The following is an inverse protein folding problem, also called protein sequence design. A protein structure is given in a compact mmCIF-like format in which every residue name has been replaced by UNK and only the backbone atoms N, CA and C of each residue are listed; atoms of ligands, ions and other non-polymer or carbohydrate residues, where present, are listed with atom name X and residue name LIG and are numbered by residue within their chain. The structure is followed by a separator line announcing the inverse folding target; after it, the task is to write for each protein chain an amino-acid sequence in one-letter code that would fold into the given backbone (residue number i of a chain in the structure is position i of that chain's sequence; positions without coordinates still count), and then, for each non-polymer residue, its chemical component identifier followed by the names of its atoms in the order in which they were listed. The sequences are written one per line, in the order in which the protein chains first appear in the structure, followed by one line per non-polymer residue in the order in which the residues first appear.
data_IF_130720931238
#
_entry.id   IF_130720931238
#
_cell.length_a   1.000
_cell.length_b   1.000
_cell.length_c   1.000
_cell.angle_alpha   90.00
_cell.angle_beta   90.00
_cell.angle_gamma   90.00
#
_symmetry.space_group_name_H-M   'P 1'
#
loop_
_entity.id
_entity.type
_entity.pdbx_description
1 polymer ?
#
# COMPACT_ATOMS: atom_id res chain seq x y z
N UNK A 1 -4.89 11.52 -64.60
CA UNK A 1 -5.69 10.32 -65.35
C UNK A 1 -6.52 9.01 -64.29
N UNK A 2 -7.67 9.62 -64.14
CA UNK A 2 -9.15 8.89 -63.34
C UNK A 2 -8.73 7.84 -62.49
N UNK A 3 -9.27 8.60 -61.36
CA UNK A 3 -9.58 7.61 -60.04
C UNK A 3 -10.63 6.28 -60.87
N UNK A 4 -10.55 5.26 -59.85
CA UNK A 4 -11.62 4.63 -59.65
C UNK A 4 -11.93 4.56 -58.12
N UNK A 5 -12.86 4.70 -57.79
CA UNK A 5 -13.66 4.35 -56.30
C UNK A 5 -14.52 3.11 -56.44
N UNK A 6 -14.37 2.46 -55.44
CA UNK A 6 -15.36 1.51 -54.83
C UNK A 6 -15.65 1.61 -53.77
N UNK A 7 -17.27 1.82 -53.67
CA UNK A 7 -18.13 1.74 -52.38
C UNK A 7 -18.46 0.61 -52.17
N UNK A 8 -18.14 -0.57 -51.61
CA UNK A 8 -19.23 -1.30 -51.15
C UNK A 8 -19.77 -1.04 -49.89
N UNK A 9 -21.27 -1.19 -50.03
CA UNK A 9 -22.20 -1.08 -49.16
C UNK A 9 -22.71 -2.38 -48.97
N UNK A 10 -22.56 -3.02 -47.64
CA UNK A 10 -22.83 -4.00 -47.23
C UNK A 10 -24.11 -4.06 -46.09
N UNK A 11 -25.34 -4.08 -46.62
CA UNK A 11 -26.51 -3.76 -45.95
C UNK A 11 -26.44 -5.13 -45.33
N UNK A 12 -26.87 -5.80 -43.47
CA UNK A 12 -27.45 -6.79 -42.93
C UNK A 12 -28.22 -6.82 -42.37
N UNK A 13 -29.30 -7.00 -42.60
CA UNK A 13 -31.12 -6.98 -42.29
C UNK A 13 -30.45 -8.53 -41.19
N UNK A 14 -30.64 -8.59 -39.99
CA UNK A 14 -30.80 -9.57 -38.87
C UNK A 14 -31.71 -9.07 -37.89
N UNK A 15 -32.83 -9.51 -37.90
CA UNK A 15 -33.94 -10.30 -37.17
C UNK A 15 -33.63 -10.58 -35.49
N UNK A 16 -34.11 -9.01 -35.11
CA UNK A 16 -34.25 -9.72 -33.54
C UNK A 16 -35.05 -10.81 -33.34
N UNK A 17 -34.82 -11.70 -31.97
CA UNK A 17 -35.24 -12.71 -31.35
C UNK A 17 -35.31 -12.30 -29.70
N UNK A 18 -37.01 -11.95 -29.23
CA UNK A 18 -36.57 -11.82 -28.05
C UNK A 18 -36.95 -13.12 -27.06
N UNK A 19 -36.75 -13.44 -26.39
CA UNK A 19 -36.58 -14.82 -25.55
C UNK A 19 -37.53 -14.16 -24.16
N UNK A 20 -38.65 -14.43 -24.02
CA UNK A 20 -39.01 -13.98 -22.86
C UNK A 20 -39.03 -14.88 -22.19
N UNK A 21 -38.66 -14.77 -20.81
CA UNK A 21 -38.35 -15.53 -19.51
C UNK A 21 -39.22 -16.06 -18.59
N UNK A 22 -40.12 -16.48 -18.52
CA UNK A 22 -40.97 -16.71 -17.58
C UNK A 22 -40.50 -16.86 -16.02
N UNK A 23 -41.03 -15.98 -15.40
CA UNK A 23 -41.23 -16.45 -13.79
C UNK A 23 -42.00 -17.31 -12.98
N UNK A 24 -42.02 -18.38 -12.95
CA UNK A 24 -42.70 -19.83 -12.44
C UNK A 24 -42.76 -18.92 -10.55
N UNK A 25 -43.76 -18.60 -10.03
CA UNK A 25 -44.26 -18.56 -8.90
C UNK A 25 -43.98 -20.47 -8.53
N UNK A 26 -43.37 -20.40 -7.01
CA UNK A 26 -44.00 -21.95 -6.67
C UNK A 26 -44.70 -21.23 -5.43
N UNK A 27 -45.73 -22.24 -5.71
CA UNK A 27 -47.03 -21.98 -4.38
C UNK A 27 -46.51 -22.67 -2.81
N UNK A 28 -47.14 -22.20 -1.15
CA UNK A 28 -46.87 -23.29 -0.73
C UNK A 28 -47.82 -24.03 -0.95
N UNK A 29 -47.74 -25.34 -0.94
CA UNK A 29 -48.59 -26.18 0.00
C UNK A 29 -48.77 -26.36 1.52
N UNK A 30 -49.63 -26.40 1.91
CA UNK A 30 -49.79 -26.48 3.38
C UNK A 30 -50.81 -27.89 3.57
N UNK A 31 -50.16 -29.02 3.84
CA UNK A 31 -51.49 -29.86 4.35
C UNK A 31 -51.39 -30.07 5.77
N UNK A 32 -53.23 -30.00 5.90
CA UNK A 32 -53.74 -30.78 7.10
C UNK A 32 -54.08 -31.67 7.07
N UNK A 33 -53.58 -32.50 8.08
CA UNK A 33 -54.29 -33.78 8.11
C UNK A 33 -54.71 -34.29 9.45
N UNK A 34 -56.00 -34.48 9.96
CA UNK A 34 -57.15 -34.60 11.31
C UNK A 34 -57.03 -36.36 11.49
N UNK A 35 -57.21 -36.32 12.55
CA UNK A 35 -57.49 -37.50 12.84
C UNK A 35 -56.52 -38.65 14.05
N UNK A 36 -57.13 -38.70 14.79
CA UNK A 36 -56.97 -40.49 15.45
C UNK A 36 -57.44 -40.09 17.44
N UNK A 37 -58.44 -39.59 17.63
CA UNK A 37 -59.01 -40.12 18.92
C UNK A 37 -58.46 -41.52 19.54
N UNK A 38 -58.26 -41.70 20.45
CA UNK A 38 -58.35 -43.02 21.36
C UNK A 38 -57.97 -42.57 22.85
N UNK A 39 -59.12 -43.03 23.87
CA UNK A 39 -59.60 -42.77 24.93
C UNK A 39 -58.36 -43.61 26.27
N UNK A 40 -57.77 -43.16 26.96
CA UNK A 40 -57.96 -43.56 28.55
C UNK A 40 -57.91 -44.47 29.38
N UNK A 41 -57.31 -44.92 29.95
CA UNK A 41 -57.59 -44.74 31.57
C UNK A 41 -56.76 -43.71 32.31
N UNK A 42 -57.43 -43.49 33.20
CA UNK A 42 -56.86 -43.02 34.42
C UNK A 42 -56.53 -43.99 35.45
N UNK A 43 -55.08 -43.27 36.14
CA UNK A 43 -54.58 -44.11 37.23
C UNK A 43 -54.54 -42.91 38.37
N UNK A 44 -55.54 -43.56 39.39
CA UNK A 44 -55.86 -43.20 40.87
C UNK A 44 -54.48 -42.07 41.15
N UNK A 45 -54.96 -41.61 42.38
CA UNK A 45 -53.85 -39.78 42.71
C UNK A 45 -53.57 -40.88 43.83
N UNK A 46 -52.13 -40.26 43.84
CA UNK A 46 -51.69 -40.88 45.52
C UNK A 46 -51.00 -39.62 45.96
N UNK A 47 -51.01 -39.33 47.27
CA UNK A 47 -51.08 -38.45 48.38
C UNK A 47 -49.58 -36.97 47.58
N UNK A 48 -50.01 -35.81 47.19
CA UNK A 48 -49.20 -35.11 46.93
C UNK A 48 -48.28 -34.46 48.42
N UNK A 49 -46.88 -34.71 48.50
CA UNK A 49 -46.37 -33.61 49.64
C UNK A 49 -45.47 -32.39 49.13
N UNK A 50 -46.18 -31.56 49.55
CA UNK A 50 -46.10 -30.12 49.30
C UNK A 50 -44.42 -29.69 49.23
N UNK A 51 -43.70 -29.38 48.13
CA UNK A 51 -42.72 -29.16 47.33
C UNK A 51 -41.93 -27.73 48.53
N UNK A 52 -40.88 -28.12 49.31
CA UNK A 52 -40.21 -27.35 50.17
C UNK A 52 -39.03 -26.94 49.17
N UNK A 53 -39.51 -24.93 49.14
CA UNK A 53 -39.14 -24.25 48.69
C UNK A 53 -37.24 -24.20 48.76
N UNK A 54 -36.38 -24.90 48.13
CA UNK A 54 -35.09 -25.05 48.27
C UNK A 54 -34.68 -23.43 48.04
N UNK A 55 -34.13 -22.34 48.84
CA UNK A 55 -33.84 -20.90 48.75
C UNK A 55 -32.33 -20.94 47.85
N UNK A 56 -32.07 -20.73 46.55
CA UNK A 56 -30.97 -21.02 46.00
C UNK A 56 -29.64 -20.21 46.97
N UNK A 57 -28.66 -21.44 47.02
CA UNK A 57 -27.16 -20.68 47.87
C UNK A 57 -26.86 -19.98 47.20
N UNK A 58 -26.47 -18.44 47.62
CA UNK A 58 -26.06 -17.22 46.52
C UNK A 58 -24.57 -18.06 45.93
N UNK A 59 -24.58 -18.15 44.51
CA UNK A 59 -22.88 -18.50 43.95
C UNK A 59 -21.94 -17.69 43.93
N UNK A 60 -21.26 -17.87 43.75
CA UNK A 60 -20.24 -16.89 44.32
C UNK A 60 -19.56 -16.01 43.19
N UNK A 61 -20.11 -14.61 43.62
CA UNK A 61 -19.85 -13.39 42.36
C UNK A 61 -18.30 -13.64 42.28
N UNK A 62 -18.14 -14.29 40.84
CA UNK A 62 -16.77 -14.15 40.61
C UNK A 62 -16.62 -12.91 39.99
N UNK A 63 -15.20 -12.25 40.91
CA UNK A 63 -14.88 -11.03 40.51
C UNK A 63 -14.64 -10.86 39.51
N UNK A 64 -15.01 -10.10 37.92
CA UNK A 64 -14.65 -10.16 36.70
C UNK A 64 -13.18 -9.86 36.43
N UNK A 65 -12.58 -10.72 36.09
CA UNK A 65 -10.81 -10.48 35.95
C UNK A 65 -10.70 -9.50 35.17
N UNK A 66 -10.21 -8.76 35.42
CA UNK A 66 -10.05 -7.24 34.65
C UNK A 66 -9.20 -7.61 33.70
N UNK A 67 -9.47 -8.28 32.34
CA UNK A 67 -8.61 -8.49 31.28
C UNK A 67 -7.82 -7.11 31.14
N UNK A 68 -6.90 -7.00 31.65
CA UNK A 68 -5.52 -5.92 31.41
C UNK A 68 -5.44 -6.08 29.25
N UNK A 69 -6.16 -5.92 28.55
CA UNK A 69 -5.80 -5.61 27.20
C UNK A 69 -4.37 -4.90 27.06
N UNK A 70 -3.41 -5.37 27.27
CA UNK A 70 -1.89 -4.51 26.78
C UNK A 70 -1.47 -4.77 24.94
N UNK A 71 -2.23 -3.62 24.82
CA UNK A 71 -2.04 -3.41 23.10
C UNK A 71 -0.66 -2.90 23.06
N UNK A 72 -0.04 -3.73 22.30
CA UNK A 72 1.63 -4.30 22.68
C UNK A 72 1.50 -3.31 20.93
N UNK A 73 2.26 -2.20 20.85
CA UNK A 73 2.86 -2.30 19.51
C UNK A 73 3.47 -2.69 19.27
N UNK A 74 3.54 -3.63 17.91
CA UNK A 74 4.57 -4.06 17.22
C UNK A 74 5.31 -3.20 16.09
N UNK A 75 6.44 -2.29 16.06
CA UNK A 75 6.32 -2.03 15.50
C UNK A 75 7.58 -2.61 13.67
N UNK A 76 7.10 -2.66 12.69
CA UNK A 76 7.82 -3.29 11.73
C UNK A 76 8.69 -2.37 10.98
N UNK A 77 9.96 -2.62 10.88
CA UNK A 77 10.78 -2.33 9.75
C UNK A 77 11.22 -3.48 9.08
N UNK A 78 11.08 -2.25 7.56
CA UNK A 78 11.83 -2.96 6.29
C UNK A 78 13.55 -2.24 5.97
N UNK A 79 14.19 -3.57 6.15
CA UNK A 79 15.76 -2.88 6.26
C UNK A 79 16.57 -3.63 4.67
N UNK A 80 17.31 -2.90 4.26
CA UNK A 80 18.08 -3.28 3.06
C UNK A 80 19.23 -3.45 3.74
N UNK A 81 20.30 -4.28 3.23
CA UNK A 81 21.51 -4.41 3.84
C UNK A 81 22.24 -4.51 2.22
N UNK A 82 23.04 -3.67 2.41
CA UNK A 82 23.97 -3.56 0.99
C UNK A 82 25.36 -3.42 1.46
N UNK A 83 26.48 -3.83 0.35
CA UNK A 83 27.95 -3.20 0.44
C UNK A 83 28.32 -2.04 0.15
N UNK A 84 29.28 -1.73 -0.14
CA UNK A 84 30.31 0.00 -0.51
C UNK A 84 29.56 0.08 -1.89
N UNK A 85 29.19 -0.82 -2.66
CA UNK A 85 28.78 -0.29 -4.31
C UNK A 85 27.42 -0.91 -4.62
N UNK A 86 26.69 -0.34 -3.07
CA UNK A 86 25.04 -1.16 -2.89
C UNK A 86 24.54 -2.09 -3.75
N UNK A 87 25.09 -3.08 -3.94
CA UNK A 87 24.63 -4.40 -3.99
C UNK A 87 23.91 -5.57 -2.35
N UNK A 88 23.15 -5.95 -2.98
CA UNK A 88 21.97 -6.51 -2.05
C UNK A 88 23.22 -7.62 -1.09
N UNK A 89 22.82 -7.58 0.37
CA UNK A 89 23.44 -8.66 0.83
C UNK A 89 22.57 -9.47 2.01
N UNK A 90 21.81 -10.46 1.19
CA UNK A 90 21.14 -11.66 1.33
C UNK A 90 21.37 -12.59 2.36
N UNK A 91 22.43 -12.66 3.35
CA UNK A 91 22.87 -13.25 4.20
C UNK A 91 23.08 -13.30 5.78
N UNK A 92 22.61 -12.18 6.42
CA UNK A 92 22.79 -11.50 7.38
C UNK A 92 21.78 -12.38 8.54
N UNK A 93 22.65 -12.41 9.75
CA UNK A 93 21.82 -13.10 10.59
C UNK A 93 21.11 -12.04 11.54
N UNK A 94 19.31 -12.29 12.28
CA UNK A 94 19.11 -11.35 13.45
C UNK A 94 20.32 -11.00 14.23
N UNK A 95 21.04 -11.79 15.01
CA UNK A 95 21.67 -11.54 15.77
C UNK A 95 23.59 -10.84 15.62
N UNK A 96 23.13 -10.26 14.29
CA UNK A 96 24.04 -8.67 13.61
C UNK A 96 23.26 -7.58 13.46
N UNK A 97 22.14 -7.56 13.60
CA UNK A 97 21.40 -6.51 13.54
C UNK A 97 21.12 -6.19 15.06
N UNK A 98 21.41 -4.66 15.01
CA UNK A 98 20.80 -3.41 16.17
C UNK A 98 19.84 -2.55 15.61
N UNK A 99 18.80 -2.62 16.19
CA UNK A 99 17.77 -1.57 15.96
C UNK A 99 17.84 -0.75 17.31
N UNK A 100 17.70 0.74 17.29
CA UNK A 100 18.36 1.63 18.04
C UNK A 100 16.76 2.44 18.24
N UNK A 101 16.11 2.98 18.84
CA UNK A 101 15.04 4.06 18.87
C UNK A 101 15.28 4.98 19.63
N UNK A 102 15.57 6.40 19.29
CA UNK A 102 15.74 7.35 19.71
C UNK A 102 17.31 7.36 20.22
N UNK A 103 18.28 6.69 19.70
CA UNK A 103 19.21 6.41 19.91
C UNK A 103 19.20 4.75 21.57
N UNK A 104 18.05 4.72 22.09
CA UNK A 104 18.13 3.32 22.65
C UNK A 104 18.14 2.30 22.28
N UNK A 105 18.90 1.17 22.51
CA UNK A 105 18.77 -0.22 22.18
C UNK A 105 17.80 -0.83 21.86
N UNK A 106 16.75 -1.50 20.97
CA UNK A 106 15.78 -2.44 21.06
C UNK A 106 15.71 -4.00 21.15
N UNK A 107 15.01 -4.42 21.52
CA UNK A 107 14.87 -5.74 21.75
C UNK A 107 14.23 -6.45 20.02
N UNK A 108 15.20 -7.25 19.21
CA UNK A 108 14.04 -7.60 18.38
C UNK A 108 13.13 -8.91 18.63
N UNK A 109 11.92 -8.86 18.26
CA UNK A 109 11.30 -9.65 18.41
C UNK A 109 10.52 -10.49 17.75
N UNK A 110 10.90 -9.70 16.45
CA UNK A 110 10.62 -10.46 15.33
C UNK A 110 11.63 -10.06 14.14
N UNK A 111 11.64 -11.05 13.86
CA UNK A 111 12.84 -11.33 12.32
C UNK A 111 12.33 -12.08 11.20
N UNK A 112 12.18 -11.59 9.99
CA UNK A 112 12.24 -12.71 8.57
C UNK A 112 13.14 -12.34 7.61
N UNK A 113 13.96 -13.26 7.04
CA UNK A 113 14.36 -13.17 5.60
C UNK A 113 13.55 -13.39 4.31
N UNK A 114 12.19 -13.69 4.79
CA UNK A 114 11.37 -13.92 3.44
C UNK A 114 10.97 -13.47 2.77
N UNK A 115 10.90 -13.95 1.63
CA UNK A 115 10.11 -12.86 0.41
C UNK A 115 9.05 -12.85 1.04
N UNK A 116 8.40 -11.66 1.16
CA UNK A 116 7.17 -11.31 1.79
C UNK A 116 6.52 -10.52 0.43
N UNK A 117 5.26 -10.94 0.28
CA UNK A 117 4.45 -10.05 -0.92
C UNK A 117 4.02 -9.10 -1.05
N UNK A 118 4.34 -8.31 -1.90
CA UNK A 118 4.30 -7.04 -1.38
C UNK A 118 3.48 -6.13 -2.29
N UNK A 119 2.39 -4.95 -1.66
CA UNK A 119 1.16 -4.09 -2.35
C UNK A 119 2.08 -2.68 -2.81
N UNK A 120 1.67 -2.47 -4.15
CA UNK A 120 2.97 -1.23 -4.41
C UNK A 120 1.81 -0.56 -5.53
N UNK A 121 2.13 1.24 -5.30
CA UNK A 121 1.57 1.75 -6.35
C UNK A 121 2.50 1.78 -7.72
N UNK A 122 1.85 2.30 -8.56
CA UNK A 122 2.63 2.73 -9.65
C UNK A 122 2.37 4.11 -10.02
N UNK A 123 3.17 5.07 -10.03
CA UNK A 123 2.64 6.12 -9.69
C UNK A 123 3.79 7.10 -11.15
N UNK A 124 2.58 7.42 -12.83
CA UNK A 124 3.81 7.74 -13.43
C UNK A 124 3.21 9.27 -13.62
N UNK A 125 3.66 10.23 -13.87
CA UNK A 125 3.86 11.41 -14.59
C UNK A 125 3.83 11.53 -15.51
N UNK A 126 2.49 12.36 -16.04
CA UNK A 126 2.21 12.23 -17.71
C UNK A 126 2.15 13.59 -17.84
N UNK A 127 3.14 14.29 -17.18
CA UNK A 127 2.99 15.74 -18.16
C UNK A 127 3.86 15.88 -19.19
N UNK A 128 3.87 16.89 -19.80
CA UNK A 128 4.79 17.37 -21.13
C UNK A 128 5.69 16.90 -21.03
N UNK A 129 6.72 16.82 -20.16
CA UNK A 129 8.33 16.83 -20.14
C UNK A 129 8.36 15.30 -20.48
N UNK A 130 7.05 14.49 -19.76
CA UNK A 130 7.70 12.84 -19.80
C UNK A 130 7.14 12.42 -21.54
N UNK A 131 6.70 13.18 -22.07
CA UNK A 131 6.44 12.45 -23.46
C UNK A 131 7.36 11.60 -24.52
N UNK A 132 8.80 11.90 -24.41
CA UNK A 132 9.65 11.24 -25.18
C UNK A 132 10.08 9.92 -24.13
N UNK A 133 9.75 9.69 -23.12
CA UNK A 133 9.97 8.95 -21.68
C UNK A 133 8.84 8.15 -21.92
N UNK A 134 7.62 8.14 -22.09
CA UNK A 134 6.43 7.42 -21.69
C UNK A 134 6.38 5.89 -22.33
N UNK A 135 6.59 5.90 -24.13
CA UNK A 135 6.99 4.49 -24.28
C UNK A 135 7.51 3.94 -23.72
N UNK A 136 9.02 3.86 -23.19
CA UNK A 136 10.27 3.62 -22.45
C UNK A 136 9.29 3.33 -20.93
N UNK A 137 8.38 4.37 -20.21
CA UNK A 137 7.92 4.02 -18.46
C UNK A 137 7.31 3.11 -18.97
N UNK A 138 6.64 3.14 -20.04
CA UNK A 138 5.53 1.87 -20.18
C UNK A 138 5.74 0.36 -20.16
N UNK A 139 7.60 0.22 -21.22
CA UNK A 139 8.34 -0.98 -21.37
C UNK A 139 8.50 -1.37 -19.73
N UNK A 140 9.13 -0.42 -19.14
CA UNK A 140 9.65 -0.81 -18.02
C UNK A 140 8.57 -1.32 -16.57
N UNK A 141 7.17 -0.72 -16.82
CA UNK A 141 6.19 -0.95 -15.92
C UNK A 141 5.79 -2.43 -15.97
N UNK A 142 6.08 -2.78 -17.49
CA UNK A 142 5.46 -4.50 -17.74
C UNK A 142 6.04 -5.05 -17.66
N UNK A 143 8.21 -4.90 -17.65
CA UNK A 143 8.31 -5.37 -17.22
C UNK A 143 8.83 -5.86 -15.16
N UNK A 144 8.24 -4.65 -14.76
CA UNK A 144 7.93 -4.71 -13.35
C UNK A 144 6.68 -5.96 -12.96
N UNK A 145 5.28 -5.48 -13.59
CA UNK A 145 4.53 -6.10 -13.27
C UNK A 145 4.62 -7.97 -14.03
N UNK A 146 5.51 -7.98 -15.44
CA UNK A 146 5.85 -9.43 -15.11
C UNK A 146 6.59 -10.23 -14.28
N UNK A 147 6.95 -9.82 -13.25
CA UNK A 147 8.36 -9.98 -12.38
C UNK A 147 6.96 -10.20 -10.90
N UNK A 148 5.92 -9.51 -10.80
CA UNK A 148 4.71 -10.05 -9.82
C UNK A 148 4.98 -11.38 -9.88
N UNK A 149 4.33 -11.62 -8.11
CA UNK A 149 4.18 -12.80 -7.90
C UNK A 149 2.24 -13.04 -7.85
N UNK A 150 2.32 -14.30 -7.72
CA UNK A 150 0.27 -14.30 -7.65
C UNK A 150 -0.32 -13.39 -6.13
N UNK A 151 0.67 -13.39 -5.21
CA UNK A 151 0.05 -12.61 -3.67
C UNK A 151 1.15 -11.42 -3.71
N UNK A 152 1.19 -10.76 -4.82
CA UNK A 152 1.49 -9.20 -5.32
C UNK A 152 0.35 -8.35 -5.64
N UNK A 153 -0.45 -7.39 -5.18
CA UNK A 153 -1.11 -6.43 -5.84
C UNK A 153 -0.44 -5.03 -6.13
N UNK A 154 -0.79 -4.74 -7.27
CA UNK A 154 -0.54 -3.20 -7.74
C UNK A 154 -1.53 -2.56 -8.29
N UNK A 155 -1.15 -1.34 -7.94
CA UNK A 155 -2.25 -0.12 -8.09
C UNK A 155 -1.42 1.02 -9.13
N UNK A 156 -1.70 0.93 -10.15
CA UNK A 156 -1.71 2.48 -11.72
C UNK A 156 -2.34 3.55 -11.45
N UNK A 157 -1.49 4.80 -10.56
CA UNK A 157 -1.94 5.87 -10.80
C UNK A 157 -0.87 6.91 -11.90
N UNK A 158 -1.89 7.60 -12.47
CA UNK A 158 -1.26 8.64 -13.16
C UNK A 158 -1.43 10.13 -13.06
N UNK A 159 -0.85 10.85 -13.14
CA UNK A 159 -1.26 12.70 -12.87
C UNK A 159 -0.20 13.24 -13.65
N UNK A 160 -0.93 14.36 -13.94
CA UNK A 160 -0.28 15.89 -14.29
C UNK A 160 -0.17 16.54 -13.00
N UNK A 161 -1.78 17.34 -13.30
CA UNK A 161 -2.17 18.55 -12.35
C UNK A 161 -2.91 18.13 -10.82
N UNK A 162 -2.74 18.48 -9.80
CA UNK A 162 -3.73 18.52 -8.50
C UNK A 162 -5.26 17.83 -9.11
N UNK A 163 -6.17 18.76 -10.30
CA UNK A 163 -7.48 18.27 -10.57
C UNK A 163 -7.41 17.05 -11.28
N UNK A 164 -6.41 16.26 -11.85
CA UNK A 164 -6.04 15.33 -12.83
C UNK A 164 -4.87 14.28 -11.94
N UNK A 165 -5.51 13.63 -10.97
CA UNK A 165 -4.59 12.18 -10.15
C UNK A 165 -5.33 11.49 -10.58
N UNK A 166 -5.45 10.20 -11.31
CA UNK A 166 -6.40 9.14 -11.05
C UNK A 166 -5.89 8.30 -11.33
N UNK A 167 -6.92 7.10 -11.05
CA UNK A 167 -6.38 5.64 -10.89
C UNK A 167 -6.98 5.05 -12.23
N UNK A 168 -5.84 4.49 -12.84
CA UNK A 168 -5.75 3.85 -14.19
C UNK A 168 -6.30 2.67 -14.17
N UNK A 169 -5.58 1.68 -12.89
CA UNK A 169 -6.05 0.29 -12.63
C UNK A 169 -6.26 0.28 -11.33
N UNK A 170 -7.20 0.04 -10.11
CA UNK A 170 -7.16 -0.30 -8.35
C UNK A 170 -5.97 -1.32 -8.84
N UNK A 171 -5.89 -1.71 -7.19
CA UNK A 171 -5.48 -2.51 -6.81
C UNK A 171 -5.71 -4.03 -7.08
N UNK A 172 -5.19 -4.75 -7.71
CA UNK A 172 -5.01 -5.97 -8.50
C UNK A 172 -4.11 -6.86 -8.58
N UNK A 173 -4.06 -7.87 -8.69
CA UNK A 173 -2.87 -9.08 -9.01
C UNK A 173 -3.42 -9.62 -10.40
N UNK A 174 -3.80 -9.13 -11.29
CA UNK A 174 -4.50 -9.58 -12.71
C UNK A 174 -3.25 -8.80 -13.51
N UNK A 175 -2.20 -9.68 -14.00
CA UNK A 175 -0.97 -8.97 -14.96
C UNK A 175 -1.51 -7.98 -16.76
N UNK A 176 -2.87 -8.78 -16.33
CA UNK A 176 -3.41 -9.00 -18.08
C UNK A 176 -4.17 -6.91 -17.88
N UNK A 177 -4.90 -6.93 -16.65
CA UNK A 177 -5.57 -5.25 -16.15
C UNK A 177 -4.65 -4.87 -15.87
N UNK A 178 -3.40 -4.96 -15.38
CA UNK A 178 -2.32 -3.94 -15.32
C UNK A 178 -1.43 -3.57 -16.58
N UNK A 179 -1.21 -4.17 -17.47
CA UNK A 179 -0.46 -4.50 -18.67
C UNK A 179 -1.73 -3.27 -19.64
N UNK A 180 -2.78 -3.57 -19.50
CA UNK A 180 -3.64 -2.53 -20.05
C UNK A 180 -3.57 -1.62 -19.63
N UNK A 181 -3.58 -1.49 -18.51
CA UNK A 181 -3.77 0.13 -18.13
C UNK A 181 -2.48 0.38 -18.52
N UNK A 182 -1.70 0.03 -18.27
CA UNK A 182 0.05 0.74 -18.70
C UNK A 182 -0.30 1.18 -19.92
N UNK A 183 -0.78 0.79 -20.88
CA UNK A 183 -0.68 0.60 -22.60
C UNK A 183 -1.89 2.02 -22.56
N UNK A 184 -2.80 2.33 -21.98
CA UNK A 184 -3.71 3.16 -21.50
C UNK A 184 -3.23 4.54 -21.42
N UNK A 185 -1.98 4.98 -20.64
CA UNK A 185 -1.34 6.14 -20.19
C UNK A 185 -1.13 6.64 -21.49
N UNK A 186 -1.57 7.82 -21.12
CA UNK A 186 -1.09 9.13 -22.40
C UNK A 186 -0.36 10.13 -21.99
N UNK A 187 0.41 11.67 -22.43
CA UNK A 187 0.63 12.52 -22.15
C UNK A 187 -0.39 13.28 -22.15
N UNK A 188 -0.42 13.87 -21.01
CA UNK A 188 -1.61 15.19 -21.18
C UNK A 188 -0.56 16.61 -20.35
N UNK A 189 -1.31 17.37 -21.19
CA UNK A 189 -0.45 18.86 -20.78
C UNK A 189 -0.92 19.50 -19.36
N UNK A 190 -0.20 20.20 -18.59
CA UNK A 190 -0.22 21.05 -17.23
C UNK A 190 1.03 20.88 -16.74
N UNK A 191 0.35 21.63 -15.65
CA UNK A 191 1.74 21.90 -14.63
C UNK A 191 1.42 20.65 -13.13
N UNK A 192 3.00 19.96 -13.05
CA UNK A 192 2.81 18.79 -12.47
C UNK A 192 2.36 18.84 -11.03
N UNK A 193 1.70 17.98 -10.55
CA UNK A 193 1.24 18.53 -9.09
C UNK A 193 1.97 16.56 -8.49
N UNK A 194 3.23 17.12 -7.99
CA UNK A 194 4.05 15.24 -7.50
C UNK A 194 3.70 15.20 -6.23
N UNK A 195 3.44 16.13 -5.10
CA UNK A 195 3.48 16.58 -3.98
C UNK A 195 2.18 15.94 -3.62
N UNK A 196 1.39 15.85 -4.05
CA UNK A 196 -0.66 15.44 -4.40
C UNK A 196 -0.39 14.01 -4.58
N UNK A 197 -0.29 13.92 -5.97
CA UNK A 197 -0.31 12.24 -6.56
C UNK A 197 0.94 11.28 -4.97
N UNK A 198 1.83 11.94 -4.86
CA UNK A 198 2.31 11.19 -3.81
C UNK A 198 1.51 10.91 -2.52
N UNK A 199 0.81 12.16 -1.99
CA UNK A 199 -0.16 11.68 -0.52
C UNK A 199 -0.88 11.01 -0.67
N UNK A 200 -2.09 11.44 -2.30
CA UNK A 200 -2.80 10.50 -2.29
C UNK A 200 -2.56 9.16 -2.47
N UNK A 201 -1.79 8.73 -3.22
CA UNK A 201 -0.99 7.16 -3.24
C UNK A 201 -0.65 6.52 -2.13
N UNK A 202 0.00 6.83 -1.43
CA UNK A 202 0.31 6.54 0.44
C UNK A 202 -0.96 6.34 0.74
N UNK A 203 -1.51 7.40 1.16
CA UNK A 203 -3.38 7.35 1.40
C UNK A 203 -3.63 6.03 0.93
N UNK A 204 -4.13 5.41 -0.36
CA UNK A 204 -4.37 4.48 -0.72
C UNK A 204 -4.07 3.65 -0.54
N UNK A 205 -2.61 3.25 -0.52
CA UNK A 205 -1.85 1.72 -0.29
C UNK A 205 -1.62 1.57 1.32
N UNK A 206 -1.94 2.77 2.27
CA UNK A 206 -2.14 2.57 3.61
C UNK A 206 -3.68 2.00 3.81
N UNK A 207 -4.45 2.70 3.32
CA UNK A 207 -5.67 2.30 3.28
C UNK A 207 -6.02 0.93 2.81
N UNK A 208 -5.59 0.75 2.01
CA UNK A 208 -5.55 -1.14 1.19
C UNK A 208 -5.56 -2.06 2.27
N UNK A 209 -4.17 -1.84 3.00
CA UNK A 209 -3.40 -2.47 3.53
C UNK A 209 -4.18 -2.45 4.95
N UNK A 210 -4.64 -1.42 5.49
CA UNK A 210 -5.38 -1.66 6.76
C UNK A 210 -6.75 -2.14 6.39
N UNK A 211 -7.39 -2.44 5.36
CA UNK A 211 -8.68 -3.36 5.33
C UNK A 211 -8.39 -4.99 5.33
N UNK A 212 -7.23 -5.27 5.59
CA UNK A 212 -6.76 -6.39 5.26
C UNK A 212 -6.49 -7.31 7.29
N UNK A 213 -6.56 -8.23 6.95
CA UNK A 213 -6.65 -8.80 8.58
C UNK A 213 -4.79 -8.39 8.70
N UNK A 214 -4.64 -8.82 10.23
CA UNK A 214 -3.70 -8.26 10.44
C UNK A 214 -2.19 -9.29 10.49
N UNK A 215 -2.51 -10.43 10.01
CA UNK A 215 -1.67 -11.91 9.94
C UNK A 215 -1.76 -12.01 7.97
N UNK A 216 -2.17 -10.95 7.53
CA UNK A 216 -2.29 -11.19 5.44
C UNK A 216 -1.26 -9.78 4.97
N UNK A 217 -1.28 -8.92 6.33
CA UNK A 217 -0.59 -7.65 5.89
C UNK A 217 0.35 -7.48 4.86
N UNK A 218 0.90 -7.19 3.38
CA UNK A 218 1.49 -7.14 2.92
C UNK A 218 2.61 -5.84 2.89
N UNK A 219 4.08 -6.23 2.30
CA UNK A 219 4.46 -4.97 2.15
C UNK A 219 4.26 -3.52 1.43
N UNK A 220 4.40 -2.70 1.91
CA UNK A 220 3.96 -0.96 1.45
C UNK A 220 4.75 -0.66 0.59
N UNK A 221 4.70 -0.53 -1.04
CA UNK A 221 5.58 0.14 -1.63
C UNK A 221 4.87 1.53 -2.75
N UNK A 222 5.67 2.01 -3.08
CA UNK A 222 5.27 3.69 -3.88
C UNK A 222 6.53 3.09 -5.06
N UNK A 223 6.34 2.87 -6.13
CA UNK A 223 7.19 3.20 -7.44
C UNK A 223 6.98 4.97 -8.03
N UNK A 224 7.26 6.03 -7.91
CA UNK A 224 7.26 7.44 -8.74
C UNK A 224 8.00 7.15 -9.97
N UNK A 225 7.40 7.61 -10.84
CA UNK A 225 8.33 8.01 -12.01
C UNK A 225 7.99 9.11 -12.28
N UNK A 226 8.92 10.19 -12.22
CA UNK A 226 9.02 11.76 -12.43
C UNK A 226 9.80 12.27 -12.79
N UNK A 227 9.93 13.36 -13.25
CA UNK A 227 11.21 14.59 -13.05
C UNK A 227 11.23 15.51 -12.12
N UNK A 228 10.15 15.71 -11.24
CA UNK A 228 10.52 15.45 -9.82
C UNK A 228 9.96 17.15 -9.67
N UNK A 229 9.67 17.50 -11.13
CA UNK A 229 9.36 19.18 -10.24
C UNK A 229 7.61 19.52 -10.04
N UNK A 230 7.45 20.00 -9.17
CA UNK A 230 6.26 20.07 -8.28
C UNK A 230 5.80 21.86 -8.38
N UNK A 231 4.45 21.63 -8.93
CA UNK A 231 4.36 23.11 -9.75
C UNK A 231 3.15 23.96 -9.31
N UNK A 232 1.91 22.77 -8.45
CA UNK A 232 0.89 23.38 -8.21
C UNK A 232 -0.05 22.57 -7.41
N UNK A 233 0.67 21.49 -6.52
CA UNK A 233 0.17 20.67 -5.18
C UNK A 233 -0.76 21.53 -4.28
N UNK A 234 -1.75 21.31 -3.89
CA UNK A 234 -2.57 21.23 -2.89
C UNK A 234 -1.77 21.35 -1.43
N UNK A 235 -0.93 20.13 -1.21
CA UNK A 235 -0.18 19.99 0.08
C UNK A 235 0.95 20.49 -0.34
N UNK A 236 1.59 20.60 0.98
CA UNK A 236 2.96 21.08 0.65
C UNK A 236 4.07 20.00 1.32
N UNK A 237 5.42 19.99 1.01
CA UNK A 237 6.21 19.15 1.71
C UNK A 237 6.32 18.81 2.92
N UNK A 238 5.66 19.59 3.99
CA UNK A 238 5.66 19.25 5.19
C UNK A 238 4.53 18.16 6.13
N UNK A 239 3.45 18.61 5.17
CA UNK A 239 1.99 17.98 5.03
C UNK A 239 2.46 16.54 4.75
N UNK A 240 3.16 16.45 3.62
CA UNK A 240 3.64 14.88 2.98
C UNK A 240 4.27 14.19 3.57
N UNK A 241 5.44 15.08 4.41
CA UNK A 241 6.80 14.41 5.10
C UNK A 241 5.82 14.13 6.30
N UNK A 242 4.93 14.57 6.74
CA UNK A 242 4.28 13.84 8.23
C UNK A 242 3.38 12.54 7.88
N UNK A 243 2.95 12.83 6.66
CA UNK A 243 2.04 11.58 6.33
C UNK A 243 2.92 10.34 6.37
N UNK A 244 4.49 10.57 5.50
CA UNK A 244 5.18 9.35 5.16
C UNK A 244 5.80 9.23 6.76
N UNK A 245 6.05 10.11 7.95
CA UNK A 245 5.99 8.97 9.11
C UNK A 245 5.68 8.31 9.84
N UNK A 246 3.85 8.91 9.58
CA UNK A 246 3.20 7.75 9.62
C UNK A 246 3.08 6.89 9.21
N UNK A 247 2.72 6.99 7.89
CA UNK A 247 2.80 5.15 6.79
C UNK A 247 3.84 4.68 6.95
N UNK A 248 4.09 3.29 6.38
CA UNK A 248 4.76 2.36 6.31
C UNK A 248 5.33 2.26 4.90
N UNK A 249 5.28 2.87 4.23
CA UNK A 249 5.10 2.95 2.59
C UNK A 249 6.46 3.27 2.02
N UNK A 250 6.93 2.69 1.54
CA UNK A 250 8.80 2.58 0.91
C UNK A 250 8.69 3.67 -0.06
N UNK A 251 9.47 4.56 -0.62
CA UNK A 251 9.08 4.90 -1.81
C UNK A 251 10.31 4.92 -2.90
N UNK A 252 10.09 4.37 -3.98
CA UNK A 252 10.94 3.76 -4.80
C UNK A 252 10.87 4.89 -6.01
N UNK A 253 11.93 5.63 -6.69
CA UNK A 253 11.97 6.82 -7.21
C UNK A 253 12.60 6.68 -8.77
N UNK A 254 12.30 6.36 -9.66
CA UNK A 254 12.73 6.94 -11.11
C UNK A 254 12.43 8.44 -11.58
N UNK A 255 13.75 8.90 -11.38
CA UNK A 255 13.79 10.57 -11.50
C UNK A 255 14.17 11.20 -12.99
N UNK A 256 13.87 11.23 -13.49
CA UNK A 256 14.20 12.13 -14.70
C UNK A 256 14.66 13.29 -14.91
N UNK A 257 15.55 13.47 -13.82
CA UNK A 257 16.21 15.51 -13.44
C UNK A 257 17.03 15.83 -14.81
N UNK A 258 17.47 14.99 -15.52
CA UNK A 258 18.67 15.70 -16.73
C UNK A 258 17.90 16.44 -17.54
N UNK A 259 16.92 16.50 -18.14
CA UNK A 259 15.80 17.63 -18.55
C UNK A 259 15.64 18.64 -18.25
N UNK A 260 15.92 19.59 -16.83
CA UNK A 260 15.45 20.11 -15.80
C UNK A 260 16.74 21.13 -15.69
N UNK A 261 16.59 21.87 -16.07
CA UNK A 261 17.72 23.54 -16.09
C UNK A 261 18.87 23.66 -14.86
N UNK A 262 20.14 23.84 -15.79
CA UNK A 262 21.12 23.47 -14.53
C UNK A 262 21.71 25.05 -13.67
N UNK A 263 20.38 26.31 -14.50
CA UNK A 263 20.99 27.23 -14.47
C UNK A 263 20.37 27.79 -13.02
N UNK A 264 21.16 27.56 -12.12
CA UNK A 264 21.03 28.42 -10.51
C UNK A 264 21.55 29.59 -10.53
N UNK A 265 21.03 29.95 -9.46
CA UNK A 265 21.38 31.79 -8.96
C UNK A 265 22.64 31.70 -7.77
N UNK A 266 23.42 32.77 -8.22
CA UNK A 266 24.53 32.50 -6.71
C UNK A 266 24.42 31.94 -5.84
N UNK A 267 23.10 31.96 -5.13
CA UNK A 267 22.76 31.93 -3.86
C UNK A 267 21.65 31.03 -3.84
N UNK A 268 20.95 30.14 -4.69
CA UNK A 268 19.45 29.33 -5.15
C UNK A 268 20.46 27.93 -6.08
N UNK A 269 19.36 27.29 -5.24
CA UNK A 269 19.51 25.95 -6.38
C UNK A 269 18.71 26.09 -7.66
N UNK A 270 19.36 25.02 -8.24
CA UNK A 270 19.05 24.90 -9.82
C UNK A 270 17.87 24.19 -9.88
N UNK A 271 16.65 24.41 -10.47
CA UNK A 271 15.23 23.67 -10.65
C UNK A 271 16.34 21.90 -10.76
N UNK A 272 17.10 21.43 -11.34
CA UNK A 272 17.79 19.94 -11.77
C UNK A 272 17.82 19.77 -10.15
N UNK A 273 18.75 20.32 -9.12
CA UNK A 273 19.39 20.42 -7.95
C UNK A 273 17.60 20.12 -6.82
N UNK A 274 17.09 20.99 -7.10
CA UNK A 274 15.80 21.09 -6.10
C UNK A 274 14.99 19.72 -6.20
N UNK A 275 14.56 19.52 -7.16
CA UNK A 275 13.90 18.20 -7.84
C UNK A 275 14.63 16.99 -7.86
N UNK A 276 16.00 17.02 -7.57
CA UNK A 276 16.87 15.67 -7.45
C UNK A 276 16.77 15.47 -5.79
N UNK A 277 17.01 16.65 -5.02
CA UNK A 277 17.07 16.66 -3.62
C UNK A 277 15.44 16.42 -2.64
N UNK A 278 14.54 16.83 -3.42
CA UNK A 278 13.23 16.31 -3.08
C UNK A 278 13.05 14.18 -3.53
N UNK A 279 13.08 14.33 -4.60
CA UNK A 279 13.22 12.90 -5.05
C UNK A 279 14.27 12.02 -3.97
N UNK A 280 15.36 12.46 -3.48
CA UNK A 280 16.55 11.81 -2.88
C UNK A 280 15.58 11.84 -1.66
N UNK A 281 15.31 12.66 -1.13
CA UNK A 281 14.65 12.97 0.05
C UNK A 281 13.17 11.62 0.38
N UNK A 282 12.33 11.87 -0.84
CA UNK A 282 11.36 10.95 -0.70
C UNK A 282 11.76 9.44 -0.58
N UNK A 283 12.75 9.16 -0.89
CA UNK A 283 13.02 7.53 -0.59
C UNK A 283 14.45 7.26 0.45
N UNK A 284 14.70 8.44 1.01
CA UNK A 284 15.75 8.15 2.10
C UNK A 284 14.93 8.29 3.24
N UNK A 285 13.99 9.02 3.58
CA UNK A 285 12.98 9.11 4.94
C UNK A 285 12.18 7.91 4.79
N UNK A 286 11.85 6.83 3.96
CA UNK A 286 11.00 5.87 3.51
C UNK A 286 11.81 4.47 3.58
N UNK A 287 13.11 4.93 3.75
CA UNK A 287 14.09 3.49 3.39
C UNK A 287 13.65 3.01 1.80
N UNK A 288 13.53 3.59 0.93
CA UNK A 288 13.57 2.68 -0.57
C UNK A 288 14.43 3.52 -1.60
N UNK A 289 14.83 3.90 -2.53
CA UNK A 289 15.61 4.32 -3.02
C UNK A 289 15.20 5.11 -4.47
N UNK A 290 16.41 6.04 -4.39
CA UNK A 290 16.17 7.09 -6.20
C UNK A 290 17.38 6.78 -7.01
N UNK A 291 16.81 6.29 -8.16
CA UNK A 291 17.40 6.47 -9.52
C UNK A 291 17.10 7.46 -10.25
N UNK A 292 18.50 8.00 -10.85
CA UNK A 292 18.55 9.04 -11.46
C UNK A 292 19.29 8.71 -12.84
N UNK A 293 18.17 8.21 -13.77
CA UNK A 293 18.93 7.40 -14.84
C UNK A 293 19.21 8.09 -16.21
N UNK A 294 20.57 8.28 -16.76
CA UNK A 294 20.91 9.28 -17.73
C UNK A 294 19.93 8.76 -18.56
N UNK A 295 19.03 8.40 -18.99
CA UNK A 295 18.59 7.89 -20.46
C UNK A 295 17.63 7.05 -20.25
N UNK A 296 16.58 6.89 -20.87
CA UNK A 296 14.91 6.04 -20.90
C UNK A 296 15.88 4.43 -21.20
N UNK A 297 17.26 4.26 -21.89
CA UNK A 297 17.76 2.74 -21.70
C UNK A 297 17.96 2.29 -21.07
N UNK A 298 17.80 2.74 -19.51
CA UNK A 298 18.27 2.28 -18.47
C UNK A 298 16.90 1.46 -17.54
N UNK A 299 16.02 2.05 -18.27
CA UNK A 299 14.94 1.75 -17.12
C UNK A 299 14.22 0.38 -17.67
N UNK A 300 14.58 -0.73 -18.57
CA UNK A 300 14.15 -2.33 -18.14
C UNK A 300 15.11 -2.93 -16.96
N UNK A 301 16.51 -2.17 -17.12
CA UNK A 301 17.00 -2.98 -15.80
C UNK A 301 16.87 -2.44 -14.44
N UNK A 302 16.59 -0.63 -14.20
CA UNK A 302 16.09 -0.34 -13.00
C UNK A 302 14.71 -1.19 -12.67
N UNK A 303 13.33 -1.46 -13.71
CA UNK A 303 12.47 -1.92 -13.12
C UNK A 303 12.88 -3.67 -12.68
N UNK A 304 14.07 -4.06 -13.56
CA UNK A 304 14.39 -5.69 -12.75
C UNK A 304 15.54 -5.64 -11.58
N UNK A 305 16.09 -4.11 -11.03
CA UNK A 305 16.53 -4.15 -9.90
C UNK A 305 15.47 -3.71 -9.01
N UNK A 306 14.79 -2.59 -9.14
CA UNK A 306 13.51 -2.67 -8.04
C UNK A 306 12.83 -3.64 -7.25
N UNK A 307 12.10 -4.34 -8.61
CA UNK A 307 11.68 -5.74 -8.23
C UNK A 307 12.14 -6.58 -7.43
N UNK A 308 13.95 -6.96 -8.05
CA UNK A 308 14.78 -7.62 -6.70
C UNK A 308 14.65 -6.85 -5.59
N UNK A 309 14.84 -5.61 -5.31
CA UNK A 309 15.05 -4.76 -3.81
C UNK A 309 13.93 -5.06 -3.20
N UNK A 310 12.46 -4.99 -3.99
CA UNK A 310 11.20 -4.94 -3.24
C UNK A 310 11.29 -6.51 -2.51
N UNK A 311 12.19 -7.33 -3.17
CA UNK A 311 11.71 -8.82 -2.39
C UNK A 311 13.19 -9.29 -1.77
N UNK A 312 14.23 -8.67 -1.65
CA UNK A 312 15.46 -8.71 -1.09
C UNK A 312 15.46 -8.08 0.39
N UNK A 313 14.45 -8.02 1.19
CA UNK A 313 14.93 -7.17 2.37
C UNK A 313 14.77 -7.83 3.36
N UNK A 314 14.76 -7.47 4.65
CA UNK A 314 14.96 -8.44 6.35
C UNK A 314 13.52 -7.22 6.72
N UNK A 315 12.66 -8.08 7.20
CA UNK A 315 11.62 -7.72 8.05
C UNK A 315 11.88 -7.95 9.62
N UNK A 316 12.05 -6.62 10.18
CA UNK A 316 12.66 -6.42 11.58
C UNK A 316 11.12 -6.15 12.60
N UNK A 317 10.49 -6.25 13.37
CA UNK A 317 9.71 -6.52 14.52
C UNK A 317 10.00 -5.87 15.89
N UNK A 318 9.92 -5.20 16.57
CA UNK A 318 10.36 -4.54 18.00
C UNK A 318 9.19 -4.17 18.82
N UNK A 319 9.09 -4.37 19.77
CA UNK A 319 7.67 -3.42 20.94
C UNK A 319 8.79 -2.88 21.31
N UNK A 320 8.49 -1.41 21.14
CA UNK A 320 9.11 0.03 21.93
C UNK A 320 9.19 0.00 23.04
N UNK A 321 10.36 0.13 23.37
CA UNK A 321 10.55 0.41 25.05
C UNK A 321 10.48 1.74 25.75
N UNK A 322 9.74 2.87 24.58
CA UNK A 322 8.70 3.73 25.34
C UNK A 322 7.71 3.53 24.63
N UNK A 323 6.86 2.92 25.37
CA UNK A 323 5.62 2.78 25.10
C UNK A 323 4.40 4.17 25.02
N UNK A 324 5.19 5.35 25.18
CA UNK A 324 4.14 6.35 25.31
C UNK A 324 3.51 6.38 23.34
N UNK A 325 2.32 7.13 23.82
CA UNK A 325 1.78 7.77 22.40
C UNK A 325 1.33 8.90 22.83
N UNK A 326 2.57 9.77 21.95
CA UNK A 326 2.12 11.37 22.29
C UNK A 326 1.98 12.02 21.10
N UNK A 327 1.75 11.40 19.94
CA UNK A 327 2.00 11.81 18.57
C UNK A 327 3.65 12.45 18.32
N UNK A 328 4.53 12.28 18.96
CA UNK A 328 6.22 12.65 18.82
C UNK A 328 7.18 11.68 17.98
N UNK A 329 7.71 12.26 17.40
CA UNK A 329 8.66 11.53 16.30
C UNK A 329 9.32 10.54 16.97
N UNK A 330 9.47 9.45 16.63
CA UNK A 330 10.71 8.82 17.32
C UNK A 330 12.14 8.41 15.91
N UNK A 331 12.71 8.78 15.92
CA UNK A 331 14.26 8.05 15.01
C UNK A 331 14.29 7.28 14.87
N UNK A 332 14.64 6.27 14.29
CA UNK A 332 14.89 4.65 14.14
C UNK A 332 16.50 4.88 13.18
N UNK A 333 17.16 3.73 14.00
CA UNK A 333 18.48 2.94 13.23
C UNK A 333 19.09 2.48 13.60
N UNK A 334 18.93 1.63 12.21
CA UNK A 334 19.20 -0.14 12.01
C UNK A 334 20.97 0.35 12.10
N UNK A 335 21.45 -0.44 12.42
CA UNK A 335 23.12 -0.62 12.65
C UNK A 335 23.26 -1.96 12.26
N UNK A 336 24.03 -2.98 11.49
CA UNK A 336 24.26 -4.07 11.10
C UNK A 336 25.64 -4.46 11.25
N UNK A 337 26.33 -5.31 11.76
CA UNK A 337 28.19 -5.55 11.93
C UNK A 337 28.50 -6.26 10.27
N UNK A 338 29.78 -5.62 10.35
CA UNK A 338 30.00 -6.03 9.11
C UNK A 338 30.39 -7.36 8.64
N UNK A 339 30.71 -8.08 7.58
CA UNK A 339 30.50 -9.25 7.43
C UNK A 339 32.32 -9.87 7.54
N UNK A 340 32.12 -11.35 7.30
CA UNK A 340 33.45 -12.33 7.29
C UNK A 340 34.74 -11.38 6.54
N UNK A 341 35.74 -11.40 6.87
CA UNK A 341 37.00 -10.40 5.64
C UNK A 341 36.44 -8.94 5.98
N UNK A 342 36.23 -8.39 6.93
CA UNK A 342 35.28 -6.74 6.88
C UNK A 342 34.96 -6.65 6.09
N UNK A 343 34.14 -7.33 4.96
CA UNK A 343 33.24 -6.73 4.54
C UNK A 343 32.34 -5.79 4.82
N UNK A 344 32.02 -4.74 4.29
CA UNK A 344 31.62 -3.49 5.04
C UNK A 344 29.82 -3.75 4.84
N UNK A 345 28.64 -3.37 5.63
CA UNK A 345 27.58 -3.36 5.41
C UNK A 345 26.91 -2.57 5.60
N UNK A 346 26.10 -2.30 4.90
CA UNK A 346 25.44 -0.95 5.58
C UNK A 346 23.45 -1.24 5.16
N UNK A 347 23.06 -1.18 6.52
CA UNK A 347 21.64 -0.93 6.76
C UNK A 347 21.03 -0.01 6.16
N UNK A 348 20.27 0.22 5.56
CA UNK A 348 18.95 0.82 5.00
C UNK A 348 17.66 0.80 5.32
N UNK A 349 16.94 1.57 6.07
CA UNK A 349 15.55 1.63 6.48
C UNK A 349 14.94 2.85 6.79
N UNK A 350 13.66 3.33 6.69
CA UNK A 350 12.85 4.64 7.66
C UNK A 350 13.74 4.98 8.51
N UNK A 351 13.66 6.55 8.39
CA UNK A 351 14.44 7.61 9.27
C UNK A 351 13.87 7.56 10.82
N UNK A 352 12.46 6.99 10.65
CA UNK A 352 11.86 7.27 12.12
C UNK A 352 10.01 6.79 11.83
N UNK A 353 9.46 7.05 12.89
CA UNK A 353 8.03 6.59 12.95
C UNK A 353 7.54 8.28 13.69
N UNK A 354 6.33 8.17 13.15
CA UNK A 354 5.31 9.20 14.85
C UNK A 354 4.91 7.88 15.57
N UNK A 355 4.66 8.01 16.66
CA UNK A 355 3.84 7.08 18.38
C UNK A 355 2.76 7.64 18.36
N UNK A 356 1.84 7.33 17.13
CA UNK A 356 0.71 7.74 17.04
C UNK A 356 -0.15 7.65 18.74
N UNK A 357 -0.69 8.81 18.87
CA UNK A 357 -1.89 8.60 19.89
C UNK A 357 -2.88 7.86 19.63
N UNK A 358 -3.37 7.03 20.99
CA UNK A 358 -4.72 6.46 21.00
C UNK A 358 -5.74 6.88 20.33
N UNK A 359 -6.30 6.60 18.80
CA UNK A 359 -7.24 7.63 18.57
C UNK A 359 -8.46 6.46 19.06
N UNK A 360 -9.74 7.28 19.60
CA UNK A 360 -10.55 6.83 20.04
C UNK A 360 -11.10 5.86 18.36
N UNK A 361 -11.94 4.61 18.57
CA UNK A 361 -12.10 4.16 17.08
C UNK A 361 -12.82 4.51 16.13
N UNK A 362 -13.66 6.23 16.20
CA UNK A 362 -14.38 6.99 15.37
C UNK A 362 -14.31 8.91 15.17
N UNK A 363 -12.98 8.76 15.77
CA UNK A 363 -12.61 10.35 15.22
C UNK A 363 -12.63 10.25 13.87
N UNK A 364 -13.17 11.10 12.54
CA UNK A 364 -13.09 11.57 11.47
C UNK A 364 -11.76 12.57 11.11
N UNK A 365 -10.82 11.58 10.38
CA UNK A 365 -9.65 12.28 9.40
C UNK A 365 -10.92 13.67 9.35
N UNK A 366 -9.75 14.70 9.15
CA UNK A 366 -10.24 15.48 9.21
C UNK A 366 -10.00 16.03 7.59
N UNK A 367 -11.73 16.21 6.78
CA UNK A 367 -11.49 15.99 5.52
C UNK A 367 -11.18 17.10 5.20
N UNK A 368 -10.13 17.86 3.96
CA UNK A 368 -9.85 18.61 3.53
C UNK A 368 -11.24 19.21 2.44
N UNK A 369 -11.02 20.72 3.62
CA UNK A 369 -12.02 21.51 3.24
C UNK A 369 -12.42 21.77 1.59
N UNK A 370 -13.41 21.50 1.00
CA UNK A 370 -13.28 21.31 -0.70
C UNK A 370 -13.68 23.12 -0.80
N UNK A 371 -12.77 23.88 -0.81
CA UNK A 371 -12.99 25.72 -1.04
C UNK A 371 -13.66 25.11 -2.98
N UNK A 372 -15.18 25.32 -2.36
CA UNK A 372 -16.28 25.76 -3.80
C UNK A 372 -15.35 26.86 -4.30
N UNK A 373 -15.53 26.67 -5.89
CA UNK A 373 -15.12 27.82 -6.54
C UNK A 373 -15.27 29.19 -6.36
#
# INVERSE_FOLDING_TARGET
MKKIFYLVTIVFLGTSMFATWDAQSIVNAQATSSRGRTATPTPTATPSTAPVLIKPTPKPTETPEEIIRVDTELVNINVRVVDRNNRPINNVQQKNFTVLEDGKPQQIDFFSKSEVPTNYALVVDNSGSMRQLLDKVIEAGKILINTNRPDDDTMIIRFVGRDKIEIEQPFTGNKTDLNDALENLYIEGGQTAIIDAVYLAVENVDEYEKSKRAGDRKRRALILVSDGEDRNSYYNEKQLFELLRESEVQIYVVGFVSELSKDGGFISKSPQEKSKAFLERLATETGGKAYFPSGASELPALAKEISNELRTQYSIGYVPSNDKRDNTYRSIKVVVEDGPNKEKRIAISRAGRTAEANSPPNSPKPTPAVKNP
#
